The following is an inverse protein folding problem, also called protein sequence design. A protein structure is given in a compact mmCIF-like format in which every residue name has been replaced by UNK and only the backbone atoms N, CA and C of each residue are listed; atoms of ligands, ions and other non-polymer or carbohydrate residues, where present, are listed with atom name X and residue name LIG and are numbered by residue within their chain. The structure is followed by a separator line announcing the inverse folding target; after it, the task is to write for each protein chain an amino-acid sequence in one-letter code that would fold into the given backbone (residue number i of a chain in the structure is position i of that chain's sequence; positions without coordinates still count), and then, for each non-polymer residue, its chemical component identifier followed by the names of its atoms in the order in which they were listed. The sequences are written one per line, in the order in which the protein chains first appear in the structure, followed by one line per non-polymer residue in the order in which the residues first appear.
data_IF_030849179718
#
_entry.id   IF_030849179718
#
_cell.length_a   1.000
_cell.length_b   1.000
_cell.length_c   1.000
_cell.angle_alpha   90.00
_cell.angle_beta   90.00
_cell.angle_gamma   90.00
#
_symmetry.space_group_name_H-M   'P 1'
#
loop_
_entity.id
_entity.type
_entity.pdbx_description
1 polymer ?
#
# COMPACT_ATOMS: atom_id res chain seq x y z
N UNK A 1 41.35 33.50 79.18
CA UNK A 1 41.35 32.40 80.10
C UNK A 1 41.41 30.91 79.78
N UNK A 2 42.07 30.10 79.57
CA UNK A 2 42.50 28.54 79.47
C UNK A 2 41.84 28.15 78.25
N UNK A 3 42.57 27.43 77.07
CA UNK A 3 42.84 25.56 77.00
C UNK A 3 42.71 25.06 78.03
N UNK A 4 42.59 23.31 78.27
CA UNK A 4 42.76 23.42 76.52
C UNK A 4 42.40 21.62 76.32
N UNK A 5 42.88 21.13 75.62
CA UNK A 5 43.17 19.38 75.24
C UNK A 5 41.77 18.86 74.88
N UNK A 6 42.35 17.70 73.96
CA UNK A 6 42.98 16.69 73.59
C UNK A 6 42.75 15.63 72.35
N UNK A 7 43.74 15.59 71.88
CA UNK A 7 43.17 14.60 70.38
C UNK A 7 43.36 13.14 71.10
N UNK A 8 42.71 12.13 70.16
CA UNK A 8 43.56 11.49 69.45
C UNK A 8 42.65 10.73 68.28
N UNK A 9 43.63 10.17 67.16
CA UNK A 9 43.56 9.11 66.73
C UNK A 9 43.01 8.07 65.75
N UNK A 10 42.66 8.59 64.63
CA UNK A 10 42.10 7.97 63.57
C UNK A 10 42.25 7.83 62.43
N UNK A 11 42.51 6.23 62.29
CA UNK A 11 42.91 5.54 61.07
C UNK A 11 42.47 6.20 59.91
N UNK A 12 43.51 6.28 59.21
CA UNK A 12 43.28 6.23 57.27
C UNK A 12 42.96 5.35 57.01
N UNK A 13 41.60 4.95 56.55
CA UNK A 13 41.01 4.28 55.52
C UNK A 13 41.71 4.47 54.47
N UNK A 14 42.26 3.85 53.35
CA UNK A 14 42.64 3.76 52.07
C UNK A 14 41.42 3.52 51.35
N UNK A 15 40.67 4.85 50.51
CA UNK A 15 39.51 4.77 49.36
C UNK A 15 40.41 4.04 48.08
N UNK A 16 39.84 3.20 47.50
CA UNK A 16 40.60 2.96 45.90
C UNK A 16 39.69 4.01 45.23
N UNK A 17 40.67 4.79 44.66
CA UNK A 17 40.63 5.92 43.74
C UNK A 17 39.70 5.08 41.97
N UNK A 18 38.56 4.56 41.94
CA UNK A 18 37.73 4.18 40.88
C UNK A 18 38.15 5.34 39.74
N UNK A 19 38.97 4.69 38.70
CA UNK A 19 39.53 5.43 37.52
C UNK A 19 38.10 5.41 36.87
N UNK A 20 38.14 7.02 36.48
CA UNK A 20 37.26 7.49 35.52
C UNK A 20 37.71 6.57 34.00
N UNK A 21 36.74 6.14 33.29
CA UNK A 21 36.56 5.77 32.20
C UNK A 21 36.02 6.72 31.06
N UNK A 22 37.18 7.16 30.61
CA UNK A 22 36.66 8.62 29.69
C UNK A 22 36.46 7.99 28.40
N UNK A 23 36.11 7.18 28.33
CA UNK A 23 35.05 6.50 26.74
C UNK A 23 34.71 5.11 27.04
N UNK A 24 33.42 4.56 26.34
CA UNK A 24 32.61 3.82 26.93
C UNK A 24 32.82 2.67 25.84
N UNK A 25 33.74 1.42 26.53
CA UNK A 25 34.29 0.77 25.64
C UNK A 25 33.48 -0.15 26.08
N UNK A 26 33.00 -1.66 24.87
CA UNK A 26 32.61 -2.53 24.97
C UNK A 26 32.49 -3.37 26.59
N UNK A 27 33.90 -3.42 26.33
CA UNK A 27 34.44 -4.19 28.18
C UNK A 27 34.34 -3.55 29.32
N UNK A 28 34.06 -2.37 29.21
CA UNK A 28 33.52 -1.10 30.70
C UNK A 28 32.10 -1.14 30.79
N UNK A 29 31.29 -1.69 30.00
CA UNK A 29 29.91 -2.22 29.72
C UNK A 29 29.56 -3.45 30.47
N UNK A 30 30.42 -4.27 30.19
CA UNK A 30 30.33 -6.00 30.55
C UNK A 30 30.94 -6.07 32.48
N UNK A 31 31.64 -4.94 32.67
CA UNK A 31 31.79 -4.61 34.64
C UNK A 31 30.81 -4.24 34.83
N UNK A 32 29.65 -3.53 33.79
CA UNK A 32 28.86 -2.65 34.94
C UNK A 32 27.48 -3.58 35.01
N UNK A 33 27.78 -5.02 34.42
CA UNK A 33 26.31 -6.11 34.63
C UNK A 33 25.91 -5.70 33.41
N UNK A 34 26.17 -5.07 32.07
CA UNK A 34 25.13 -4.64 31.02
C UNK A 34 25.58 -5.39 29.91
N UNK A 35 25.04 -6.40 29.83
CA UNK A 35 24.59 -7.66 29.06
C UNK A 35 24.21 -6.61 27.71
N UNK A 36 24.80 -6.42 26.52
CA UNK A 36 24.12 -6.01 25.23
C UNK A 36 23.32 -6.84 25.12
N UNK A 37 21.64 -6.68 25.01
CA UNK A 37 20.56 -7.50 24.80
C UNK A 37 21.01 -7.29 23.26
N UNK A 38 21.51 -8.65 22.21
CA UNK A 38 21.18 -8.63 21.02
C UNK A 38 19.98 -8.19 20.81
N UNK A 39 19.66 -7.09 20.00
CA UNK A 39 17.94 -7.13 19.20
C UNK A 39 18.59 -7.68 18.16
N UNK A 40 17.77 -9.20 18.42
CA UNK A 40 17.70 -9.87 16.74
C UNK A 40 17.08 -8.91 16.13
N UNK A 41 17.92 -8.71 14.71
CA UNK A 41 17.10 -8.08 14.18
C UNK A 41 15.97 -9.05 13.22
N UNK A 42 15.02 -8.81 13.69
CA UNK A 42 14.34 -8.90 13.33
C UNK A 42 13.73 -9.34 11.39
N UNK A 43 13.84 -10.35 11.29
CA UNK A 43 13.72 -10.90 9.42
C UNK A 43 13.03 -9.92 8.79
N UNK A 44 13.19 -9.63 7.32
CA UNK A 44 12.30 -9.29 6.54
C UNK A 44 11.14 -10.09 6.75
N UNK A 45 9.98 -10.03 6.46
CA UNK A 45 9.11 -10.98 6.42
C UNK A 45 9.19 -11.54 4.82
N UNK A 46 8.89 -10.24 4.36
CA UNK A 46 8.90 -10.65 2.18
C UNK A 46 9.72 -8.98 2.11
N UNK A 47 9.48 -9.05 0.39
CA UNK A 47 10.18 -7.78 -0.17
C UNK A 47 9.10 -7.18 -1.14
N UNK A 48 8.69 -6.12 -1.44
CA UNK A 48 8.12 -5.20 -2.53
C UNK A 48 8.60 -4.47 -2.91
N UNK A 49 8.36 -4.34 -4.06
CA UNK A 49 8.56 -3.20 -5.49
C UNK A 49 7.49 -2.67 -5.85
N UNK A 50 7.39 -1.06 -5.77
CA UNK A 50 6.81 -0.48 -6.45
C UNK A 50 7.12 0.32 -7.34
N UNK A 51 6.22 0.45 -8.45
CA UNK A 51 6.40 0.56 -9.81
C UNK A 51 5.28 1.99 -9.95
N UNK A 52 6.17 3.34 -10.53
CA UNK A 52 5.09 4.08 -10.92
C UNK A 52 5.80 5.18 -12.20
N UNK A 53 5.03 5.93 -12.30
CA UNK A 53 5.43 7.16 -13.45
C UNK A 53 5.48 8.61 -13.10
N UNK A 54 4.31 9.07 -12.02
CA UNK A 54 4.09 10.20 -11.65
C UNK A 54 4.05 11.54 -12.35
N UNK A 55 3.44 11.40 -13.47
CA UNK A 55 3.16 12.13 -14.49
C UNK A 55 1.71 12.84 -15.19
N UNK A 56 1.53 13.84 -15.60
CA UNK A 56 0.39 14.15 -16.35
C UNK A 56 -1.01 14.19 -15.12
N UNK A 57 -1.61 13.28 -14.51
CA UNK A 57 -2.65 13.77 -13.92
C UNK A 57 -1.70 14.32 -12.28
N UNK A 58 -2.29 15.57 -11.90
CA UNK A 58 -2.45 15.74 -10.64
C UNK A 58 -2.57 14.93 -9.05
N UNK A 59 -3.96 14.44 -9.59
CA UNK A 59 -4.53 13.60 -8.39
C UNK A 59 -3.64 12.19 -8.57
N UNK A 60 -3.29 11.54 -9.79
CA UNK A 60 -2.47 10.45 -9.39
C UNK A 60 -0.63 10.79 -8.76
N UNK A 61 -0.50 12.03 -9.15
CA UNK A 61 1.08 13.02 -8.72
C UNK A 61 0.84 12.82 -7.05
N UNK A 62 -0.39 13.14 -6.63
CA UNK A 62 -0.80 13.24 -5.13
C UNK A 62 -0.83 12.34 -4.13
N UNK A 63 -1.60 11.08 -4.87
CA UNK A 63 -1.71 9.90 -4.53
C UNK A 63 0.12 9.14 -4.43
N UNK A 64 0.39 9.36 -5.66
CA UNK A 64 2.01 8.97 -5.42
C UNK A 64 3.16 9.31 -4.28
N UNK A 65 2.85 11.02 -4.47
CA UNK A 65 3.63 11.35 -3.14
C UNK A 65 3.11 10.53 -1.80
N UNK A 66 1.99 10.30 -2.27
CA UNK A 66 1.16 9.72 -0.53
C UNK A 66 1.93 8.51 -0.01
N UNK A 67 1.51 7.55 -1.18
CA UNK A 67 1.78 6.03 -0.82
C UNK A 67 3.29 6.02 -0.68
N UNK A 68 4.24 6.84 -1.53
CA UNK A 68 5.92 6.51 -1.12
C UNK A 68 6.43 7.32 0.20
N UNK A 69 5.70 7.69 0.82
CA UNK A 69 5.79 8.33 2.76
C UNK A 69 4.71 6.94 3.38
N UNK A 70 3.58 6.56 2.92
CA UNK A 70 3.01 5.92 3.96
C UNK A 70 3.28 4.47 3.84
N UNK A 71 3.43 3.42 2.70
CA UNK A 71 4.28 2.60 2.62
C UNK A 71 5.24 2.51 3.52
N UNK A 72 6.57 2.85 3.36
CA UNK A 72 7.78 3.15 4.51
C UNK A 72 7.63 2.88 5.51
N UNK A 73 6.23 3.36 6.21
CA UNK A 73 5.73 3.44 7.12
C UNK A 73 5.65 2.42 7.53
N UNK A 74 4.44 1.57 6.76
CA UNK A 74 4.12 -0.08 6.73
C UNK A 74 5.06 -0.94 6.81
N UNK A 75 6.25 -0.55 6.58
CA UNK A 75 7.18 -1.59 6.32
C UNK A 75 7.71 -1.31 7.40
N UNK A 76 8.25 -0.62 8.11
CA UNK A 76 8.87 -0.66 9.26
C UNK A 76 7.87 -1.39 10.40
N UNK A 77 6.62 -0.88 10.70
CA UNK A 77 6.06 -1.39 11.19
C UNK A 77 5.08 -3.32 11.34
N UNK A 78 5.49 -3.41 9.61
CA UNK A 78 5.67 -4.79 9.71
C UNK A 78 6.57 -6.18 9.52
N UNK A 79 7.36 -4.70 9.06
CA UNK A 79 8.65 -5.72 9.27
C UNK A 79 9.13 -6.47 7.69
N UNK A 80 8.57 -5.93 6.79
CA UNK A 80 8.68 -6.22 4.87
C UNK A 80 10.04 -4.79 4.26
N UNK A 81 10.21 -4.90 3.64
CA UNK A 81 11.09 -4.49 2.55
C UNK A 81 10.19 -3.49 1.63
N UNK A 82 10.33 -2.16 1.77
CA UNK A 82 9.35 -1.73 0.33
C UNK A 82 10.89 -0.79 -0.11
N UNK A 83 10.83 -0.89 -1.62
CA UNK A 83 11.71 -0.36 -2.59
C UNK A 83 10.45 0.31 -3.72
N UNK A 84 10.83 1.36 -4.24
CA UNK A 84 10.15 2.19 -5.10
C UNK A 84 10.70 2.65 -6.77
N UNK A 85 10.38 2.74 -7.58
CA UNK A 85 11.28 2.47 -9.20
C UNK A 85 10.38 3.26 -9.95
N UNK A 86 10.86 4.65 -10.78
CA UNK A 86 9.86 4.81 -11.97
C UNK A 86 10.79 4.75 -12.85
N UNK A 87 11.87 3.32 -13.30
CA UNK A 87 11.97 3.55 -14.62
C UNK A 87 11.46 1.54 -14.57
N UNK A 88 10.51 1.21 -15.77
CA UNK A 88 9.98 0.34 -15.99
C UNK A 88 10.49 -0.51 -16.80
N UNK A 89 11.66 -0.10 -16.99
CA UNK A 89 12.98 -1.45 -17.75
C UNK A 89 13.44 -2.29 -16.58
N UNK A 90 13.71 -1.54 -14.97
CA UNK A 90 13.51 -2.90 -14.14
C UNK A 90 12.25 -3.86 -14.25
N UNK A 91 11.54 -4.02 -14.81
CA UNK A 91 9.88 -4.95 -14.96
C UNK A 91 10.62 -5.94 -15.50
N UNK A 92 11.20 -6.67 -15.37
CA UNK A 92 12.31 -8.01 -15.84
C UNK A 92 12.48 -8.89 -15.34
N UNK A 93 12.63 -9.86 -15.68
CA UNK A 93 12.98 -11.36 -14.76
C UNK A 93 14.09 -11.71 -13.44
N UNK A 94 15.14 -10.66 -14.11
CA UNK A 94 16.55 -10.85 -13.04
C UNK A 94 16.16 -9.77 -12.05
N UNK A 95 15.30 -8.59 -11.96
CA UNK A 95 15.08 -7.39 -10.89
C UNK A 95 13.85 -7.87 -9.72
N UNK A 96 12.63 -8.89 -10.63
CA UNK A 96 11.36 -8.60 -10.29
C UNK A 96 12.22 -10.15 -9.62
N UNK A 97 13.14 -10.95 -9.25
CA UNK A 97 13.31 -11.92 -8.68
C UNK A 97 14.28 -11.87 -7.37
N UNK A 98 14.14 -10.65 -7.08
CA UNK A 98 14.62 -10.19 -5.61
C UNK A 98 13.20 -9.52 -4.99
N UNK A 99 12.09 -9.57 -5.14
CA UNK A 99 10.78 -9.20 -4.69
C UNK A 99 9.74 -10.00 -4.95
N UNK A 100 8.85 -9.94 -3.65
CA UNK A 100 8.03 -11.23 -3.33
C UNK A 100 6.93 -10.71 -4.07
N UNK A 101 6.43 -9.22 -3.92
CA UNK A 101 5.27 -8.64 -4.34
C UNK A 101 5.70 -7.22 -5.02
N UNK A 102 4.95 -7.28 -6.60
CA UNK A 102 4.86 -5.87 -7.16
C UNK A 102 3.67 -5.23 -7.25
N UNK A 103 3.97 -4.03 -6.93
CA UNK A 103 2.79 -2.96 -6.68
C UNK A 103 2.63 -1.70 -8.01
N UNK A 104 1.68 -2.03 -8.75
CA UNK A 104 1.59 -0.84 -9.95
C UNK A 104 0.93 0.35 -8.94
N UNK A 105 1.28 1.70 -8.93
CA UNK A 105 0.94 3.01 -8.03
C UNK A 105 -0.41 3.77 -8.79
N UNK A 106 0.55 4.30 -9.75
CA UNK A 106 -0.40 5.48 -10.85
C UNK A 106 -1.04 4.75 -12.46
N UNK A 107 -0.07 3.58 -12.83
CA UNK A 107 0.00 3.20 -14.09
C UNK A 107 0.10 1.85 -14.01
N UNK A 108 0.66 1.48 -15.94
CA UNK A 108 0.90 0.26 -15.96
C UNK A 108 2.11 0.30 -16.88
N UNK A 109 2.63 -0.95 -17.26
CA UNK A 109 3.39 -1.07 -18.61
C UNK A 109 3.05 -1.02 -19.55
N UNK A 110 3.84 -0.09 -20.36
CA UNK A 110 3.08 0.21 -22.09
C UNK A 110 4.18 -0.39 -23.12
N UNK A 111 5.34 -0.81 -22.98
CA UNK A 111 5.95 -1.59 -23.51
C UNK A 111 5.86 -2.51 -23.46
N UNK A 112 5.22 -3.44 -24.75
CA UNK A 112 5.59 -4.92 -24.83
C UNK A 112 6.89 -6.11 -24.00
N UNK A 113 7.61 -6.02 -23.99
CA UNK A 113 8.72 -6.81 -23.28
C UNK A 113 8.53 -6.44 -22.08
N UNK A 114 8.04 -5.36 -21.22
CA UNK A 114 7.93 -5.09 -19.84
C UNK A 114 6.33 -5.85 -19.67
N UNK A 115 5.59 -6.01 -20.58
CA UNK A 115 4.37 -6.36 -20.37
C UNK A 115 4.69 -8.01 -20.28
N UNK A 116 4.96 -8.56 -21.30
CA UNK A 116 5.65 -9.70 -21.30
C UNK A 116 6.16 -10.17 -19.76
N UNK A 117 7.06 -9.58 -19.53
CA UNK A 117 7.82 -9.69 -17.91
C UNK A 117 7.02 -9.31 -17.15
N UNK A 118 6.34 -9.12 -16.71
CA UNK A 118 5.02 -8.67 -16.05
C UNK A 118 4.34 -10.23 -16.02
N UNK A 119 3.62 -10.51 -17.25
CA UNK A 119 2.70 -11.81 -17.38
C UNK A 119 3.16 -12.88 -16.90
N UNK A 120 4.60 -13.43 -17.18
CA UNK A 120 5.41 -14.15 -17.00
C UNK A 120 5.62 -14.36 -15.29
N UNK A 121 5.93 -13.27 -14.63
CA UNK A 121 6.01 -12.94 -13.75
C UNK A 121 5.23 -13.52 -12.95
N UNK A 122 4.07 -13.33 -13.45
CA UNK A 122 2.50 -13.24 -12.62
C UNK A 122 2.23 -14.81 -13.11
N UNK A 123 2.66 -15.69 -13.87
CA UNK A 123 2.02 -17.01 -14.19
C UNK A 123 3.07 -17.89 -13.74
N UNK A 124 4.18 -17.50 -12.94
CA UNK A 124 5.16 -18.12 -12.27
C UNK A 124 4.74 -17.78 -10.52
N UNK A 125 3.85 -17.61 -10.58
CA UNK A 125 3.25 -17.56 -9.04
C UNK A 125 3.78 -16.35 -8.43
N UNK A 126 4.04 -15.23 -8.95
CA UNK A 126 4.25 -13.85 -8.50
C UNK A 126 3.23 -13.74 -7.25
N UNK A 127 3.45 -12.31 -6.81
CA UNK A 127 2.60 -11.26 -6.04
C UNK A 127 1.81 -9.86 -6.87
N UNK A 128 0.57 -9.77 -6.77
CA UNK A 128 0.81 -8.24 -7.20
C UNK A 128 -0.63 -7.38 -6.15
N UNK A 129 -0.18 -6.19 -6.34
CA UNK A 129 -1.29 -4.96 -6.04
C UNK A 129 -1.19 -3.82 -6.95
N UNK A 130 -2.29 -3.70 -7.16
CA UNK A 130 -2.55 -2.39 -8.32
C UNK A 130 -3.47 -1.61 -7.93
N UNK A 131 -3.40 -0.21 -7.44
CA UNK A 131 -4.48 0.89 -7.52
C UNK A 131 -5.03 1.39 -8.62
N UNK A 132 -6.23 1.89 -8.98
CA UNK A 132 -6.82 3.17 -10.01
C UNK A 132 -6.65 2.73 -11.17
N UNK A 133 -5.88 3.88 -11.54
CA UNK A 133 -5.52 3.44 -12.90
C UNK A 133 -4.64 2.89 -13.72
N UNK A 134 -3.84 2.12 -12.41
CA UNK A 134 -3.06 0.61 -13.07
C UNK A 134 -4.13 0.30 -13.35
N UNK A 135 -5.66 -0.14 -13.46
CA UNK A 135 -6.17 -1.16 -14.36
C UNK A 135 -7.08 -0.45 -15.57
N UNK A 136 -6.71 0.45 -15.66
CA UNK A 136 -7.45 1.81 -17.27
C UNK A 136 -7.35 1.28 -18.43
N UNK A 137 -7.82 1.07 -18.94
CA UNK A 137 -8.10 0.60 -20.05
C UNK A 137 -9.55 1.46 -21.17
N UNK A 138 -8.86 1.95 -22.20
CA UNK A 138 -10.12 2.32 -23.19
C UNK A 138 -10.50 1.13 -24.16
N UNK A 139 -11.66 1.07 -24.81
CA UNK A 139 -12.40 0.41 -25.75
C UNK A 139 -13.21 1.35 -26.98
N UNK A 140 -13.06 1.58 -27.63
CA UNK A 140 -11.72 1.22 -29.01
C UNK A 140 -10.48 2.31 -28.38
N UNK A 141 -9.22 1.41 -28.31
CA UNK A 141 -8.32 2.43 -27.69
C UNK A 141 -7.49 2.34 -28.88
N UNK A 142 -6.93 3.10 -29.82
CA UNK A 142 -6.10 3.66 -30.87
C UNK A 142 -4.20 3.52 -30.02
N UNK A 143 -4.65 3.15 -28.93
CA UNK A 143 -3.21 3.67 -27.88
C UNK A 143 -2.70 2.35 -27.36
N UNK A 144 -1.38 1.93 -27.42
CA UNK A 144 -1.56 0.22 -27.23
C UNK A 144 -1.44 -0.06 -25.88
N UNK A 145 -2.43 0.98 -24.93
CA UNK A 145 -2.83 0.70 -23.60
C UNK A 145 -3.18 -0.19 -23.33
N UNK A 146 -4.09 -0.79 -24.62
CA UNK A 146 -5.33 -1.94 -24.15
C UNK A 146 -4.25 -3.04 -24.04
N UNK A 147 -4.30 -4.09 -23.01
CA UNK A 147 -3.39 -5.51 -22.73
C UNK A 147 -4.67 -6.24 -22.14
N UNK A 148 -4.99 -6.90 -23.68
CA UNK A 148 -5.90 -8.10 -23.48
C UNK A 148 -5.83 -8.89 -22.50
N UNK A 149 -4.86 -9.90 -22.06
CA UNK A 149 -4.11 -10.71 -20.94
C UNK A 149 -4.60 -10.22 -20.04
N UNK A 150 -4.25 -8.61 -19.70
CA UNK A 150 -4.00 -7.86 -18.19
C UNK A 150 -5.61 -7.44 -17.83
N UNK A 151 -6.15 -7.05 -19.20
CA UNK A 151 -7.79 -6.60 -18.63
C UNK A 151 -8.85 -7.30 -18.46
N UNK A 152 -8.39 -8.67 -19.40
CA UNK A 152 -10.17 -9.73 -19.74
C UNK A 152 -9.58 -10.73 -18.81
N UNK A 153 -8.33 -11.32 -18.65
CA UNK A 153 -7.90 -12.47 -18.11
C UNK A 153 -7.34 -12.41 -16.44
N UNK A 154 -6.76 -11.59 -16.46
CA UNK A 154 -5.27 -10.67 -14.91
C UNK A 154 -6.78 -10.22 -14.19
N UNK A 155 -7.09 -8.96 -14.34
CA UNK A 155 -8.13 -8.24 -13.74
C UNK A 155 -9.30 -8.88 -14.16
N UNK A 156 -9.86 -9.36 -15.09
CA UNK A 156 -11.52 -9.36 -15.53
C UNK A 156 -12.20 -8.82 -15.77
N UNK A 157 -11.66 -7.29 -15.46
CA UNK A 157 -12.33 -5.87 -15.77
C UNK A 157 -12.99 -5.44 -16.93
N UNK A 158 -12.06 -5.71 -18.16
CA UNK A 158 -12.25 -5.01 -19.31
C UNK A 158 -12.32 -3.71 -19.14
N UNK A 159 -12.49 -2.85 -20.36
CA UNK A 159 -12.18 -1.30 -20.26
C UNK A 159 -13.24 -0.57 -18.92
N UNK A 160 -12.71 0.31 -19.22
CA UNK A 160 -13.36 1.59 -18.17
C UNK A 160 -14.25 2.10 -19.18
N UNK A 161 -15.34 2.37 -18.34
CA UNK A 161 -17.12 2.45 -19.06
C UNK A 161 -17.13 4.05 -18.52
N UNK A 162 -16.81 4.12 -17.40
CA UNK A 162 -17.17 5.57 -16.51
C UNK A 162 -16.64 6.10 -15.52
N UNK A 163 -16.85 7.00 -14.67
CA UNK A 163 -16.25 7.11 -13.48
C UNK A 163 -17.04 8.15 -12.49
N UNK A 164 -17.01 8.83 -11.44
CA UNK A 164 -17.80 9.85 -10.56
C UNK A 164 -17.07 10.50 -10.73
N UNK A 165 -16.10 11.06 -11.91
CA UNK A 165 -15.85 12.64 -12.67
C UNK A 165 -15.18 13.62 -10.84
N UNK A 166 -15.86 13.52 -9.56
CA UNK A 166 -15.42 13.97 -8.83
C UNK A 166 -14.94 13.08 -7.54
N UNK A 167 -14.17 12.81 -7.25
CA UNK A 167 -13.45 12.42 -5.84
C UNK A 167 -14.92 12.40 -4.86
N UNK A 168 -15.12 11.14 -4.51
CA UNK A 168 -16.64 11.19 -3.42
C UNK A 168 -16.19 10.41 -2.56
N UNK A 169 -16.80 10.09 -1.44
CA UNK A 169 -16.82 9.02 -0.20
C UNK A 169 -17.81 8.22 -0.90
N UNK A 170 -18.21 6.96 -0.49
CA UNK A 170 -19.30 6.15 -1.14
C UNK A 170 -19.33 4.93 0.78
N UNK A 171 -20.12 4.39 1.11
CA UNK A 171 -20.19 3.25 1.63
C UNK A 171 -19.58 1.93 1.06
N UNK A 172 -18.53 1.44 1.22
CA UNK A 172 -18.47 0.25 0.89
C UNK A 172 -18.85 -0.99 1.60
N UNK A 173 -18.70 -2.12 1.09
CA UNK A 173 -19.65 -3.05 1.53
C UNK A 173 -18.66 -4.28 1.12
N UNK A 174 -18.72 -4.96 2.45
CA UNK A 174 -17.73 -6.24 2.15
C UNK A 174 -18.26 -7.35 1.80
N UNK A 175 -17.99 -7.83 0.84
CA UNK A 175 -18.08 -9.35 -0.09
C UNK A 175 -17.96 -10.04 0.48
N UNK A 176 -16.28 -10.23 0.41
CA UNK A 176 -15.99 -11.31 0.91
C UNK A 176 -15.08 -11.31 2.79
N UNK A 177 -15.75 -11.30 3.95
CA UNK A 177 -15.44 -11.47 4.92
C UNK A 177 -14.46 -12.51 5.26
N UNK A 178 -14.36 -13.59 4.93
CA UNK A 178 -13.58 -14.78 5.13
C UNK A 178 -11.99 -13.99 4.00
N UNK A 179 -11.91 -13.59 3.42
CA UNK A 179 -10.41 -13.42 2.71
C UNK A 179 -9.63 -12.76 3.52
N UNK A 180 -8.12 -13.03 3.65
CA UNK A 180 -7.21 -12.18 4.37
C UNK A 180 -7.40 -11.09 4.49
N UNK A 181 -7.51 -9.92 3.13
CA UNK A 181 -7.29 -8.54 3.37
C UNK A 181 -8.52 -7.82 4.07
N UNK A 182 -9.79 -8.58 4.11
CA UNK A 182 -11.58 -7.69 4.26
C UNK A 182 -11.87 -8.81 5.60
N UNK A 183 -10.96 -9.96 5.86
CA UNK A 183 -11.46 -10.61 7.78
C UNK A 183 -11.94 -9.52 8.83
N UNK A 184 -10.77 -8.48 9.10
CA UNK A 184 -10.68 -7.83 10.04
C UNK A 184 -11.42 -6.49 9.72
N UNK A 185 -12.52 -6.13 8.30
CA UNK A 185 -13.06 -5.16 8.59
C UNK A 185 -14.88 -5.25 9.35
N UNK A 186 -15.27 -3.81 9.06
CA UNK A 186 -16.22 -3.94 9.42
C UNK A 186 -17.05 -4.08 8.05
N UNK A 187 -18.62 -5.14 7.99
CA UNK A 187 -19.42 -5.27 7.01
C UNK A 187 -19.73 -4.33 5.98
N UNK A 188 -19.72 -2.97 6.31
CA UNK A 188 -19.94 -1.77 5.77
C UNK A 188 -19.16 -1.00 6.24
N UNK A 189 -18.35 0.00 5.68
CA UNK A 189 -17.33 1.46 5.87
C UNK A 189 -17.61 2.66 5.31
N UNK A 190 -17.16 3.62 5.48
CA UNK A 190 -17.37 4.88 4.69
C UNK A 190 -16.06 5.21 4.04
N UNK A 191 -15.82 4.98 3.06
CA UNK A 191 -14.27 5.12 2.37
C UNK A 191 -13.86 7.14 2.20
N UNK A 192 -12.15 7.32 2.16
CA UNK A 192 -12.23 8.11 1.98
C UNK A 192 -12.54 8.61 0.52
N UNK A 193 -12.75 10.08 0.23
CA UNK A 193 -13.61 10.27 -1.28
C UNK A 193 -12.25 9.82 -2.28
N UNK A 194 -12.95 9.04 -3.40
CA UNK A 194 -12.48 8.25 -4.37
C UNK A 194 -12.96 8.55 -5.82
N UNK A 195 -11.82 8.49 -6.73
CA UNK A 195 -13.08 8.59 -8.23
C UNK A 195 -13.05 7.48 -8.38
N UNK A 196 -14.21 6.88 -8.30
CA UNK A 196 -14.68 5.50 -8.12
C UNK A 196 -14.88 5.50 -10.03
N UNK A 197 -14.51 4.24 -10.43
CA UNK A 197 -14.48 3.65 -11.78
C UNK A 197 -15.97 2.80 -12.07
N UNK A 198 -15.66 2.51 -13.43
CA UNK A 198 -17.55 1.38 -13.69
C UNK A 198 -16.45 0.65 -14.64
N UNK A 199 -16.70 -0.20 -15.03
CA UNK A 199 -16.11 -1.56 -15.60
C UNK A 199 -17.01 -2.22 -16.69
N UNK A 200 -16.80 -2.36 -17.74
CA UNK A 200 -17.36 -3.22 -19.03
C UNK A 200 -18.09 -4.52 -18.62
N UNK A 201 -17.21 -5.29 -17.89
CA UNK A 201 -17.78 -6.81 -17.40
C UNK A 201 -18.34 -6.48 -16.32
N UNK A 202 -19.25 -7.34 -16.38
CA UNK A 202 -19.83 -7.90 -15.03
C UNK A 202 -18.93 -8.81 -14.23
N UNK A 203 -18.23 -8.24 -13.20
CA UNK A 203 -17.10 -9.28 -12.28
C UNK A 203 -17.73 -10.76 -11.66
N UNK A 204 -19.39 -10.40 -11.57
CA UNK A 204 -20.11 -11.10 -10.55
C UNK A 204 -20.09 -12.88 -11.37
N UNK A 205 -20.14 -12.38 -13.37
CA UNK A 205 -19.70 -13.69 -13.85
C UNK A 205 -18.48 -14.48 -14.42
N UNK A 206 -17.42 -14.22 -14.07
CA UNK A 206 -16.34 -14.07 -14.02
C UNK A 206 -16.33 -15.24 -13.38
N UNK A 207 -16.11 -16.62 -13.14
CA UNK A 207 -15.74 -17.42 -11.71
C UNK A 207 -14.79 -17.84 -11.25
N UNK A 208 -13.32 -16.79 -12.28
CA UNK A 208 -12.00 -16.67 -11.61
C UNK A 208 -11.98 -15.49 -10.77
N UNK A 209 -12.74 -14.58 -10.38
CA UNK A 209 -12.97 -13.22 -9.63
C UNK A 209 -13.74 -13.80 -8.62
N UNK A 210 -12.84 -13.26 -7.17
CA UNK A 210 -13.38 -12.91 -5.95
C UNK A 210 -13.39 -11.75 -5.73
N UNK A 211 -14.65 -11.34 -5.45
CA UNK A 211 -15.00 -9.66 -5.57
C UNK A 211 -15.00 -9.60 -3.83
N UNK A 212 -14.11 -8.31 -3.52
CA UNK A 212 -13.55 -8.51 -1.79
C UNK A 212 -14.76 -6.79 -1.47
N UNK A 213 -14.77 -6.41 -2.41
CA UNK A 213 -15.23 -4.75 -2.11
C UNK A 213 -16.45 -4.61 -3.19
N UNK A 214 -17.25 -3.51 -3.01
CA UNK A 214 -18.16 -3.16 -3.61
C UNK A 214 -19.02 -1.80 -3.12
N UNK A 215 -19.24 -0.71 -4.22
CA UNK A 215 -20.22 0.24 -3.40
C UNK A 215 -21.30 -0.10 -3.07
N UNK A 216 -22.02 0.14 -1.73
CA UNK A 216 -23.19 0.15 -1.39
C UNK A 216 -24.05 0.77 -2.11
N UNK A 217 -25.26 0.42 -2.63
CA UNK A 217 -26.74 1.21 -3.49
C UNK A 217 -27.13 2.16 -2.60
N UNK A 218 -26.96 2.21 -1.12
CA UNK A 218 -27.08 3.30 -0.41
C UNK A 218 -26.16 5.17 -0.50
N UNK A 219 -25.02 4.25 -0.84
CA UNK A 219 -24.34 5.66 -1.22
C UNK A 219 -24.63 6.63 -2.30
N UNK A 220 -25.31 6.13 -3.39
CA UNK A 220 -25.96 7.45 -4.53
C UNK A 220 -27.32 6.74 -4.75
N UNK A 221 -27.82 7.28 -3.85
CA UNK A 221 -29.73 7.31 -3.99
C UNK A 221 -29.95 7.81 -5.45
N UNK A 222 -31.26 7.40 -6.18
CA UNK A 222 -31.72 7.95 -7.39
C UNK A 222 -31.68 9.63 -7.31
N UNK A 223 -31.01 9.67 -8.64
CA UNK A 223 -31.34 11.62 -8.68
C UNK A 223 -29.99 12.21 -8.02
N UNK A 224 -28.83 11.34 -6.82
CA UNK A 224 -27.97 11.96 -6.39
C UNK A 224 -26.57 11.25 -6.60
N UNK A 225 -25.82 11.83 -6.33
CA UNK A 225 -24.18 11.87 -6.17
C UNK A 225 -23.69 12.66 -7.60
N UNK A 226 -22.46 12.12 -7.68
CA UNK A 226 -21.53 13.43 -8.60
C UNK A 226 -21.72 13.44 -9.82
N UNK A 227 -22.83 12.09 -10.52
CA UNK A 227 -23.28 12.38 -11.84
C UNK A 227 -24.80 11.41 -11.83
N UNK A 228 -25.54 12.46 -11.03
CA UNK A 228 -27.32 11.98 -10.30
C UNK A 228 -27.73 11.29 -12.10
N UNK A 229 -27.38 11.80 -12.93
CA UNK A 229 -28.18 10.84 -14.94
C UNK A 229 -27.25 9.27 -14.66
N UNK A 230 -26.09 9.27 -14.16
CA UNK A 230 -25.52 7.89 -14.01
C UNK A 230 -26.47 7.03 -13.12
N UNK A 231 -26.02 5.57 -13.73
CA UNK A 231 -26.98 4.72 -12.80
C UNK A 231 -26.13 4.15 -11.56
N UNK A 232 -26.14 4.56 -10.56
CA UNK A 232 -25.13 4.48 -9.30
C UNK A 232 -25.64 3.40 -8.37
N UNK A 233 -26.52 3.61 -8.23
CA UNK A 233 -28.17 3.47 -7.23
C UNK A 233 -28.51 1.70 -7.02
N UNK A 234 -28.60 1.55 -8.39
CA UNK A 234 -29.32 -0.22 -8.88
C UNK A 234 -28.11 -0.98 -9.24
N UNK A 235 -26.93 -0.54 -9.80
CA UNK A 235 -26.03 -1.19 -10.40
C UNK A 235 -25.20 -2.29 -9.52
N UNK A 236 -23.76 -3.00 -9.62
CA UNK A 236 -23.36 -3.29 -8.99
C UNK A 236 -21.73 -3.25 -8.99
N UNK A 237 -21.14 -1.80 -8.19
CA UNK A 237 -19.81 -1.54 -8.80
C UNK A 237 -18.82 -2.04 -7.65
N UNK A 238 -17.66 -3.11 -8.11
CA UNK A 238 -16.78 -3.97 -7.57
C UNK A 238 -15.46 -2.66 -7.41
N UNK A 239 -15.08 -2.63 -6.11
CA UNK A 239 -13.59 -1.58 -6.16
C UNK A 239 -13.01 -2.15 -5.61
N UNK A 240 -12.91 -3.20 -4.99
CA UNK A 240 -11.66 -4.03 -4.60
C UNK A 240 -12.33 -5.97 -4.86
N UNK A 241 -11.31 -6.33 -5.88
CA UNK A 241 -11.34 -7.84 -6.01
C UNK A 241 -9.50 -8.60 -6.21
N UNK A 242 -10.24 -9.69 -6.35
CA UNK A 242 -8.60 -10.66 -6.77
C UNK A 242 -8.80 -12.02 -7.59
N UNK A 243 -8.06 -12.38 -8.06
CA UNK A 243 -8.31 -13.76 -9.06
C UNK A 243 -7.72 -14.63 -8.41
N UNK A 244 -8.68 -15.66 -8.51
CA UNK A 244 -7.92 -17.37 -8.19
C UNK A 244 -7.07 -17.36 -9.12
N UNK A 245 -6.71 -17.92 -10.36
CA UNK A 245 -5.74 -18.03 -10.79
C UNK A 245 -4.64 -17.40 -10.57
N UNK A 246 -4.50 -16.00 -9.96
CA UNK A 246 -3.45 -15.52 -9.56
C UNK A 246 -3.22 -14.82 -7.70
N UNK A 247 -1.97 -14.25 -7.65
CA UNK A 247 -2.05 -13.80 -6.57
C UNK A 247 -2.28 -12.29 -6.48
N UNK A 248 -2.98 -11.69 -6.50
CA UNK A 248 -3.21 -10.45 -7.05
C UNK A 248 -4.47 -9.82 -6.02
N UNK A 249 -4.31 -8.10 -5.74
CA UNK A 249 -5.71 -7.74 -5.35
C UNK A 249 -5.50 -6.00 -6.23
N UNK A 250 -6.44 -5.96 -6.88
CA UNK A 250 -6.77 -4.09 -7.15
C UNK A 250 -7.44 -3.82 -6.53
N UNK A 251 -7.44 -2.57 -6.41
CA UNK A 251 -7.88 -1.72 -5.38
C UNK A 251 -8.84 -0.26 -6.70
N UNK A 252 -9.95 0.18 -6.47
CA UNK A 252 -10.36 1.09 -7.45
C UNK A 252 -10.00 2.65 -6.41
N UNK A 253 -9.34 2.61 -5.58
CA UNK A 253 -8.51 3.47 -4.92
C UNK A 253 -7.38 4.36 -5.22
N UNK A 254 -7.21 5.30 -5.25
CA UNK A 254 -6.05 6.42 -5.67
C UNK A 254 -6.01 7.40 -5.97
N UNK A 255 -7.21 8.20 -6.88
CA UNK A 255 -7.74 9.58 -7.34
C UNK A 255 -8.17 10.16 -5.91
N UNK A 256 -8.14 10.76 -5.44
CA UNK A 256 -8.69 11.37 -4.34
C UNK A 256 -8.10 12.94 -4.41
N UNK A 257 -8.16 13.33 -5.27
CA UNK A 257 -7.55 15.16 -5.84
C UNK A 257 -9.32 15.69 -5.27
N UNK A 258 -9.23 16.42 -4.00
CA UNK A 258 -10.26 16.80 -3.15
C UNK A 258 -10.35 18.69 -3.91
N UNK A 259 -9.35 19.09 -4.25
CA UNK A 259 -9.23 20.34 -4.91
C UNK A 259 -9.10 20.40 -6.47
N UNK A 260 -10.35 20.16 -6.99
CA UNK A 260 -10.59 20.12 -8.74
C UNK A 260 -10.31 21.43 -9.29
N UNK A 261 -10.09 22.63 -8.51
CA UNK A 261 -9.87 23.73 -8.63
C UNK A 261 -8.20 24.12 -8.82
N UNK A 262 -7.56 23.29 -8.64
CA UNK A 262 -5.61 23.00 -8.84
C UNK A 262 -5.20 22.05 -9.12
N UNK A 263 -6.44 21.51 -10.31
CA UNK A 263 -5.83 20.18 -11.16
C UNK A 263 -4.51 20.28 -11.59
N UNK A 264 -3.83 21.21 -12.00
CA UNK A 264 -3.10 21.37 -12.72
C UNK A 264 -1.84 21.63 -11.46
N UNK A 265 -1.99 21.82 -10.33
CA UNK A 265 -0.71 22.14 -9.35
C UNK A 265 0.54 20.77 -9.30
N UNK A 266 1.05 20.56 -10.15
CA UNK A 266 1.71 19.03 -9.47
C UNK A 266 2.45 19.32 -8.50
N UNK A 267 2.83 20.65 -7.71
CA UNK A 267 3.64 20.76 -6.80
C UNK A 267 2.32 20.51 -5.41
N UNK A 268 1.46 20.40 -5.25
CA UNK A 268 0.57 19.98 -4.09
C UNK A 268 0.40 18.72 -3.93
N UNK A 269 1.25 18.35 -2.50
CA UNK A 269 1.26 17.32 -2.37
C UNK A 269 0.61 16.77 -1.02
N UNK A 270 -1.00 17.46 -1.05
CA UNK A 270 -1.93 17.22 0.13
C UNK A 270 -3.27 16.89 -0.40
N UNK A 271 -3.19 16.82 -1.99
CA UNK A 271 -4.55 16.59 -2.48
C UNK A 271 -5.02 15.09 -2.10
N UNK A 272 -4.33 14.15 -2.12
CA UNK A 272 -4.40 12.80 -1.86
C UNK A 272 -4.43 12.54 -0.35
N UNK A 273 -5.59 12.03 -0.19
CA UNK A 273 -6.26 11.34 1.05
C UNK A 273 -6.70 9.98 0.93
N UNK A 274 -6.02 8.87 0.33
CA UNK A 274 -6.42 7.62 -0.06
C UNK A 274 -5.64 7.03 1.33
N UNK A 275 -5.05 7.22 2.12
CA UNK A 275 -3.85 6.59 3.02
C UNK A 275 -4.06 7.65 4.49
N UNK A 276 -4.91 7.07 5.77
CA UNK A 276 -4.96 7.70 6.86
C UNK A 276 -6.76 7.64 7.05
N UNK A 277 -7.10 6.67 6.52
CA UNK A 277 -9.04 6.20 7.32
C UNK A 277 -8.38 4.98 7.62
N UNK A 278 -8.57 4.76 9.12
CA UNK A 278 -8.01 3.84 9.81
C UNK A 278 -8.85 2.17 8.93
N UNK A 279 -9.46 1.76 8.28
CA UNK A 279 -10.16 1.05 7.58
C UNK A 279 -10.14 0.40 6.07
N UNK A 280 -9.46 1.48 5.20
CA UNK A 280 -8.99 1.37 3.98
C UNK A 280 -7.34 0.84 4.59
N UNK A 281 -6.56 1.63 5.31
CA UNK A 281 -5.12 1.29 6.21
C UNK A 281 -5.09 0.30 6.10
N UNK A 282 -5.92 -0.33 7.09
CA UNK A 282 -6.09 -1.71 7.28
C UNK A 282 -6.45 -3.05 6.26
N UNK A 283 -6.96 -2.44 5.64
CA UNK A 283 -7.94 -3.30 3.90
C UNK A 283 -6.30 -3.34 3.38
N UNK A 284 -5.50 -2.37 3.08
CA UNK A 284 -4.05 -1.92 2.19
C UNK A 284 -3.13 -3.15 2.67
N UNK A 285 -3.14 -3.00 4.46
CA UNK A 285 -1.74 -3.99 5.28
C UNK A 285 -2.12 -4.69 5.29
N UNK A 286 -3.64 -5.94 5.14
CA UNK A 286 -4.11 -6.69 5.52
C UNK A 286 -3.55 -8.01 3.70
N UNK A 287 -3.85 -7.16 3.09
CA UNK A 287 -3.91 -7.25 1.54
C UNK A 287 -2.51 -7.56 1.49
N UNK A 288 -1.45 -6.60 1.52
CA UNK A 288 -0.05 -6.58 1.29
C UNK A 288 0.41 -7.82 1.81
N UNK A 289 0.05 -7.79 3.01
CA UNK A 289 0.46 -8.98 4.24
C UNK A 289 0.22 -10.64 3.96
N UNK A 290 -1.03 -10.25 3.19
CA UNK A 290 -1.34 -11.76 2.15
C UNK A 290 -0.34 -11.91 1.20
N UNK A 291 -0.68 -10.88 0.74
CA UNK A 291 -0.04 -11.13 -0.79
C UNK A 291 1.87 -11.69 -0.65
N UNK A 292 2.40 -11.12 0.55
CA UNK A 292 4.12 -11.12 1.12
C UNK A 292 3.87 -12.99 1.92
N UNK A 293 2.71 -13.29 1.90
CA UNK A 293 2.78 -14.49 2.90
C UNK A 293 3.07 -15.71 2.02
N UNK A 294 4.00 -17.15 2.35
CA UNK A 294 4.11 -17.86 1.49
C UNK A 294 2.86 -18.80 1.62
N UNK A 295 1.62 -18.52 2.11
CA UNK A 295 0.25 -19.23 1.83
C UNK A 295 -0.14 -19.33 0.44
N UNK A 296 -0.20 -20.99 -0.04
CA UNK A 296 -0.82 -20.95 -1.41
C UNK A 296 -2.42 -20.95 -1.32
N UNK A 297 -2.90 -20.48 -2.13
CA UNK A 297 -4.73 -19.88 -2.30
C UNK A 297 -5.15 -21.70 -2.67
#
# INVERSE_FOLDING_TARGET
MRAPNDSPGGEKRHVPVRKACSFLTVDCLRELGFVPRHVARVATAFSVIAFFTGKEDAAHISFLHEAVRWFPQMAEQYHFRFDTTSDWHNLNATFLSHYDVVVFLDTRPEDPAERAAFQAYMEHGGAWMGFHFAGFALTPSAVPANWDWYHNIFLGSGSYVSNTWRPTAAVLRVEDPTHPATRHLPATFTSAPNEWYRWENDLRQNPDIDILLSIDSTSFPLGTGPKPHEIWHSGYYPVAWTNRKYKMIYFNMGHNDIDYEHTYDTTNRTLSHTFGNPVEDQLIVDALLWLGSKEQY
#
